data_IF_758840528680
#
_entry.id   IF_758840528680
#
_cell.length_a   1.000
_cell.length_b   1.000
_cell.length_c   1.000
_cell.angle_alpha   90.00
_cell.angle_beta   90.00
_cell.angle_gamma   90.00
#
_symmetry.space_group_name_H-M   'P 1'
#
loop_
_entity.id
_entity.type
_entity.pdbx_description
1 polymer ?
#
# COMPACT_ATOMS: atom_id res chain seq x y z
N UNK A 1 -5.09 4.66 -3.47
CA UNK A 1 -5.05 3.40 -3.63
C UNK A 1 -5.54 2.70 -4.60
N UNK A 2 -4.97 1.61 -4.95
CA UNK A 2 -5.73 1.37 -6.86
C UNK A 2 -6.26 0.00 -6.06
N UNK A 3 -7.39 -0.53 -6.31
CA UNK A 3 -7.67 -1.54 -6.70
C UNK A 3 -8.13 -2.66 -7.62
N UNK A 4 -8.12 -3.51 -7.86
CA UNK A 4 -8.66 -4.58 -8.88
C UNK A 4 -10.16 -4.85 -8.75
N UNK A 5 -11.13 -5.04 -9.61
CA UNK A 5 -12.28 -5.41 -9.22
C UNK A 5 -12.20 -6.84 -9.40
N UNK A 6 -12.48 -7.98 -8.71
CA UNK A 6 -12.54 -9.12 -8.84
C UNK A 6 -13.96 -10.59 -9.19
N UNK A 7 -15.21 -8.94 -8.59
CA UNK A 7 -16.42 -9.66 -8.71
C UNK A 7 -17.12 -8.49 -8.62
N UNK A 8 -17.93 -8.10 -9.53
CA UNK A 8 -18.78 -7.13 -10.27
C UNK A 8 -20.46 -7.96 -9.93
N UNK A 9 -20.31 -8.55 -9.43
CA UNK A 9 -21.75 -9.45 -9.43
C UNK A 9 -22.57 -8.22 -8.90
N UNK A 10 -24.17 -8.19 -9.20
CA UNK A 10 -25.21 -7.13 -9.21
C UNK A 10 -24.68 -5.60 -9.11
N UNK A 11 -23.36 -5.10 -9.85
CA UNK A 11 -22.72 -3.51 -9.77
C UNK A 11 -22.05 -3.78 -11.22
N UNK A 12 -23.23 -2.45 -11.77
CA UNK A 12 -22.93 -2.46 -13.38
C UNK A 12 -22.32 -1.26 -13.89
N UNK A 13 -21.84 -0.50 -13.09
CA UNK A 13 -20.77 0.38 -13.03
C UNK A 13 -19.27 -0.26 -12.90
N UNK A 14 -19.31 -1.41 -12.73
CA UNK A 14 -18.05 -2.32 -12.57
C UNK A 14 -17.70 -3.06 -13.56
N UNK A 15 -16.33 -3.33 -14.44
CA UNK A 15 -15.81 -3.84 -15.02
C UNK A 15 -15.22 -4.73 -14.57
N UNK A 16 -15.12 -5.99 -14.54
CA UNK A 16 -14.31 -7.03 -13.66
C UNK A 16 -13.33 -7.03 -14.41
N UNK A 17 -11.95 -7.42 -13.64
CA UNK A 17 -10.37 -6.92 -14.02
C UNK A 17 -10.33 -5.56 -13.95
N UNK A 18 -11.40 -4.56 -13.99
CA UNK A 18 -10.32 -3.35 -14.31
C UNK A 18 -9.75 -2.91 -13.06
N UNK A 19 -8.94 -1.75 -13.39
CA UNK A 19 -8.08 -1.22 -11.89
C UNK A 19 -9.27 0.05 -11.49
N UNK A 20 -9.10 0.49 -10.60
CA UNK A 20 -10.27 1.46 -10.07
C UNK A 20 -9.36 2.37 -8.67
N UNK A 21 -9.38 3.50 -8.83
CA UNK A 21 -8.82 4.58 -7.81
C UNK A 21 -9.63 4.87 -6.48
N UNK A 22 -9.29 4.43 -5.49
CA UNK A 22 -9.87 4.61 -4.11
C UNK A 22 -9.87 5.69 -3.73
N UNK A 23 -10.81 6.36 -3.65
CA UNK A 23 -10.93 7.75 -3.19
C UNK A 23 -11.00 7.39 -1.74
N UNK A 24 -11.47 7.05 -0.63
CA UNK A 24 -12.03 6.57 0.75
C UNK A 24 -11.95 4.72 0.96
N UNK A 25 -11.36 5.04 2.30
CA UNK A 25 -11.52 3.41 2.95
C UNK A 25 -11.97 3.39 4.40
N UNK A 26 -13.45 2.50 4.12
CA UNK A 26 -14.29 2.32 5.70
C UNK A 26 -13.72 1.15 6.06
N UNK A 27 -13.77 0.47 7.53
CA UNK A 27 -13.79 -0.98 7.17
C UNK A 27 -14.17 -2.22 6.51
N UNK A 28 -15.19 -2.36 5.93
CA UNK A 28 -15.74 -3.12 5.34
C UNK A 28 -15.49 -2.98 3.68
N UNK A 29 -15.60 -1.51 3.31
CA UNK A 29 -16.13 -0.59 2.11
C UNK A 29 -15.00 0.27 1.60
N UNK A 30 -14.60 -0.03 0.37
CA UNK A 30 -14.32 1.33 -0.49
C UNK A 30 -15.37 2.46 -1.20
N UNK A 31 -14.70 3.54 -1.33
CA UNK A 31 -15.38 4.14 -1.87
C UNK A 31 -14.72 4.52 -3.40
N UNK A 32 -14.83 4.25 -4.54
CA UNK A 32 -14.41 4.28 -5.48
C UNK A 32 -14.49 5.08 -6.90
N UNK A 33 -14.16 5.73 -8.04
CA UNK A 33 -14.73 6.18 -8.86
C UNK A 33 -14.74 4.79 -9.86
N UNK A 34 -16.23 5.23 -10.31
CA UNK A 34 -16.56 3.88 -11.43
C UNK A 34 -16.23 4.12 -12.61
N UNK A 35 -16.95 3.03 -13.54
CA UNK A 35 -16.76 3.31 -15.02
C UNK A 35 -17.61 4.44 -15.82
N UNK A 36 -18.04 5.24 -14.99
CA UNK A 36 -18.88 6.70 -14.92
C UNK A 36 -18.20 8.10 -14.34
N UNK A 37 -16.92 7.75 -13.77
CA UNK A 37 -16.07 8.66 -13.05
C UNK A 37 -17.34 9.16 -11.64
N UNK A 38 -18.07 8.16 -11.84
CA UNK A 38 -18.93 8.80 -10.26
C UNK A 38 -18.60 8.05 -9.22
N UNK A 39 -18.60 8.49 -8.04
CA UNK A 39 -18.53 7.70 -6.38
C UNK A 39 -19.30 6.76 -6.02
N UNK A 40 -18.72 5.55 -6.03
CA UNK A 40 -19.30 4.51 -5.95
C UNK A 40 -19.11 3.57 -4.69
N UNK A 41 -19.77 3.80 -3.52
CA UNK A 41 -19.52 2.62 -2.60
C UNK A 41 -19.59 0.95 -2.75
N UNK A 42 -18.54 0.65 -2.47
CA UNK A 42 -18.70 -1.12 -2.87
C UNK A 42 -17.92 -2.06 -1.37
N UNK A 43 -18.60 -3.14 -1.34
CA UNK A 43 -17.55 -3.99 -0.31
C UNK A 43 -15.89 -4.31 -1.12
N UNK A 44 -14.96 -4.19 -0.07
CA UNK A 44 -13.72 -4.32 0.01
C UNK A 44 -13.69 -6.22 -0.88
N UNK A 45 -14.90 -6.65 -0.40
CA UNK A 45 -14.62 -8.35 -0.63
C UNK A 45 -14.44 -8.22 -2.25
N UNK A 46 -14.89 -7.42 -2.84
CA UNK A 46 -15.18 -7.10 -4.63
C UNK A 46 -13.66 -7.10 -5.46
N UNK A 47 -12.94 -6.70 -4.62
CA UNK A 47 -11.55 -6.42 -4.80
C UNK A 47 -10.46 -6.84 -4.41
N UNK A 48 -9.36 -6.70 -5.66
CA UNK A 48 -7.67 -7.25 -5.06
C UNK A 48 -7.14 -6.10 -5.12
N UNK A 49 -6.60 -5.94 -3.76
CA UNK A 49 -5.25 -4.70 -3.82
C UNK A 49 -4.50 -4.79 -4.97
N UNK A 50 -4.13 -3.77 -5.78
CA UNK A 50 -2.81 -4.14 -6.90
C UNK A 50 -1.92 -2.79 -6.08
N UNK A 51 -2.16 -1.52 -5.50
CA UNK A 51 -1.39 -0.48 -4.69
C UNK A 51 -2.13 0.00 -3.60
N UNK A 52 -1.40 -0.15 -2.70
CA UNK A 52 -1.52 0.63 -1.46
C UNK A 52 -0.40 1.65 -1.56
N UNK A 53 -1.23 2.84 -1.48
CA UNK A 53 -0.05 4.13 -1.32
C UNK A 53 0.02 4.77 0.19
N UNK A 54 -1.04 4.15 1.11
CA UNK A 54 -0.94 4.31 2.30
C UNK A 54 0.36 3.68 3.03
N UNK A 55 0.37 2.30 2.72
CA UNK A 55 1.70 1.40 2.86
C UNK A 55 3.19 1.88 2.34
N UNK A 56 2.83 2.47 0.94
CA UNK A 56 4.02 3.02 0.27
C UNK A 56 4.12 4.44 0.99
N UNK A 57 3.29 5.02 1.26
CA UNK A 57 3.64 6.03 2.29
C UNK A 57 4.89 5.81 3.45
N UNK A 58 3.63 5.39 4.30
CA UNK A 58 4.58 4.34 5.41
C UNK A 58 5.76 3.77 5.27
N UNK A 59 5.93 2.87 4.52
CA UNK A 59 7.29 2.39 4.45
C UNK A 59 8.51 3.73 4.02
N UNK A 60 8.21 4.55 3.15
CA UNK A 60 9.11 5.33 2.76
C UNK A 60 9.34 6.42 3.59
N UNK A 61 8.27 6.66 4.56
CA UNK A 61 8.52 7.81 5.88
C UNK A 61 9.50 6.68 6.43
N UNK A 62 9.22 5.26 7.45
CA UNK A 62 9.86 4.40 7.92
C UNK A 62 11.38 4.48 7.32
N UNK A 63 11.48 4.16 5.96
CA UNK A 63 12.86 4.25 5.44
C UNK A 63 13.95 6.10 5.40
N UNK A 64 12.88 6.90 5.75
CA UNK A 64 13.71 8.09 5.66
C UNK A 64 14.08 8.32 7.54
N UNK A 65 12.91 8.21 8.20
CA UNK A 65 13.49 8.10 9.93
C UNK A 65 14.84 7.19 10.16
N UNK A 66 14.76 5.96 9.67
CA UNK A 66 15.89 4.34 10.02
C UNK A 66 17.59 5.09 9.13
N UNK A 67 17.25 5.98 8.01
CA UNK A 67 18.55 6.34 7.35
C UNK A 67 19.11 7.76 8.67
N UNK A 68 18.03 8.58 9.23
CA UNK A 68 18.63 9.68 9.73
C UNK A 68 19.14 9.75 11.19
N UNK A 69 18.54 8.32 11.66
CA UNK A 69 18.98 7.65 12.95
C UNK A 69 20.49 6.97 12.65
N UNK A 70 21.18 6.35 11.87
CA UNK A 70 21.91 5.86 11.59
C UNK A 70 23.26 7.12 11.14
N UNK A 71 22.85 7.80 10.27
CA UNK A 71 23.58 8.91 10.26
C UNK A 71 23.65 9.98 11.28
N UNK A 72 22.90 9.85 12.52
CA UNK A 72 22.98 10.46 13.30
C UNK A 72 23.83 10.20 14.61
N UNK A 73 24.41 8.58 14.34
CA UNK A 73 24.41 7.55 15.41
C UNK A 73 23.79 7.12 16.51
N UNK A 74 22.34 7.35 16.38
CA UNK A 74 21.23 7.29 17.30
C UNK A 74 21.29 5.72 18.15
N UNK A 75 21.01 5.43 19.68
CA UNK A 75 21.60 4.61 20.22
C UNK A 75 20.81 3.21 20.09
N UNK A 76 19.72 3.45 19.06
CA UNK A 76 19.01 1.68 18.93
C UNK A 76 19.56 1.19 17.73
N UNK A 77 19.76 2.25 16.28
CA UNK A 77 19.76 0.94 15.49
C UNK A 77 20.99 1.33 14.97
N UNK A 78 22.06 0.39 14.63
CA UNK A 78 23.05 -0.46 14.26
C UNK A 78 22.90 -0.21 12.83
N UNK A 79 22.32 -0.37 11.75
CA UNK A 79 22.50 -0.84 10.44
C UNK A 79 20.91 -1.28 9.78
N UNK A 80 20.33 -1.31 8.69
CA UNK A 80 19.19 -1.80 8.12
C UNK A 80 19.48 -1.98 7.02
N UNK A 81 18.90 -2.93 6.08
CA UNK A 81 19.03 -3.14 4.93
C UNK A 81 17.72 -3.41 4.05
N UNK A 82 17.71 -2.92 3.15
CA UNK A 82 16.76 -3.25 1.80
C UNK A 82 16.29 -4.35 0.90
N UNK A 83 15.92 -5.45 1.02
CA UNK A 83 15.79 -6.03 -0.42
C UNK A 83 14.92 -6.20 -1.09
N UNK A 84 15.27 -6.23 -2.40
CA UNK A 84 13.91 -6.10 -3.56
C UNK A 84 13.89 -7.32 -4.00
N UNK A 85 12.97 -7.57 -4.69
CA UNK A 85 12.25 -8.49 -5.87
C UNK A 85 13.26 -8.24 -7.06
N UNK A 86 12.74 -9.06 -8.13
CA UNK A 86 13.55 -8.99 -9.85
C UNK A 86 12.60 -7.97 -10.10
N UNK A 87 11.64 -7.18 -9.78
CA UNK A 87 10.90 -6.28 -10.64
C UNK A 87 11.54 -4.79 -9.82
N UNK A 88 12.56 -4.52 -8.96
CA UNK A 88 12.73 -3.82 -7.93
C UNK A 88 11.82 -3.22 -6.84
N UNK A 89 11.04 -3.56 -6.58
CA UNK A 89 10.19 -3.58 -5.43
C UNK A 89 10.41 -4.04 -4.21
N UNK A 90 10.30 -3.20 -3.36
CA UNK A 90 10.80 -3.64 -1.94
C UNK A 90 10.15 -4.88 -1.32
N UNK A 91 11.06 -5.98 -0.96
CA UNK A 91 10.55 -7.46 -0.51
C UNK A 91 11.04 -7.07 1.12
N UNK A 92 11.63 -6.94 1.47
CA UNK A 92 12.01 -6.78 3.15
C UNK A 92 12.86 -5.58 3.14
N UNK A 93 12.52 -5.29 4.55
CA UNK A 93 13.25 -4.29 5.00
C UNK A 93 14.01 -4.95 6.50
N UNK A 94 15.56 -5.27 6.81
CA UNK A 94 15.67 -6.15 7.93
C UNK A 94 16.59 -5.12 8.55
N UNK A 95 16.33 -4.84 9.99
CA UNK A 95 17.00 -3.62 10.96
C UNK A 95 17.79 -4.16 11.81
N UNK A 96 18.78 -4.43 12.49
CA UNK A 96 19.89 -4.70 13.21
C UNK A 96 20.04 -3.40 14.55
N UNK A 97 19.79 -4.22 15.45
CA UNK A 97 19.32 -2.91 16.86
C UNK A 97 21.25 -2.90 17.17
N UNK A 98 21.21 -2.02 17.97
CA UNK A 98 22.77 -2.11 18.65
C UNK A 98 22.39 -2.53 20.35
N UNK A 99 22.78 -3.66 20.72
CA UNK A 99 22.47 -4.69 21.73
C UNK A 99 23.99 -4.26 22.17
N UNK A 100 23.27 -3.72 23.44
CA UNK A 100 24.30 -3.52 25.26
C UNK A 100 25.33 -4.68 25.42
#
# INVERSE_FOLDING_TARGET
>A
MIVRCIDNNLCSSLSLNKEYVVIEEAAEYYVILDDSNEETTCRKSRFQVIEDGDLTRKAKATITELSYQIENDFKDIKHFSIRKNSKGEIKEISVKFKYN
#
